data_IF_780750819250
#
_entry.id   IF_780750819250
#
_cell.length_a   1.000
_cell.length_b   1.000
_cell.length_c   1.000
_cell.angle_alpha   90.00
_cell.angle_beta   90.00
_cell.angle_gamma   90.00
#
_symmetry.space_group_name_H-M   'P 1'
#
loop_
_entity.id
_entity.type
_entity.pdbx_description
1 polymer ?
#
# COMPACT_ATOMS: atom_id res chain seq x y z
N UNK A 1 23.72 -42.13 3.42
CA UNK A 1 22.46 -41.25 3.23
C UNK A 1 22.25 -40.66 4.99
N UNK A 2 23.68 -39.74 5.36
CA UNK A 2 23.64 -39.06 6.77
C UNK A 2 24.36 -37.91 6.71
N UNK A 3 23.79 -37.16 7.62
CA UNK A 3 24.18 -35.97 8.07
C UNK A 3 23.82 -34.64 6.86
N UNK A 4 22.35 -34.33 7.24
CA UNK A 4 21.88 -33.03 6.75
C UNK A 4 20.42 -32.15 8.17
N UNK A 5 20.54 -33.08 9.25
CA UNK A 5 19.75 -32.23 10.20
C UNK A 5 20.19 -32.09 11.66
N UNK A 6 21.66 -31.84 11.51
CA UNK A 6 22.23 -31.28 12.73
C UNK A 6 22.65 -29.85 13.05
N UNK A 7 21.93 -28.85 11.46
CA UNK A 7 22.58 -27.39 11.63
C UNK A 7 21.11 -26.53 11.78
N UNK A 8 20.13 -27.03 12.16
CA UNK A 8 18.72 -26.11 12.04
C UNK A 8 18.04 -26.15 13.53
N UNK A 9 19.15 -26.80 14.77
CA UNK A 9 18.46 -26.38 15.83
C UNK A 9 19.40 -25.26 16.66
N UNK A 10 20.38 -24.21 15.88
CA UNK A 10 20.83 -23.56 16.61
C UNK A 10 20.35 -22.09 16.74
N UNK A 11 19.32 -22.29 16.03
CA UNK A 11 18.52 -20.64 16.17
C UNK A 11 17.07 -20.27 16.89
N UNK A 12 16.50 -21.40 17.75
CA UNK A 12 15.50 -21.00 18.70
C UNK A 12 15.28 -20.22 19.92
N UNK A 13 16.69 -19.92 19.93
CA UNK A 13 17.20 -18.94 21.07
C UNK A 13 17.69 -17.72 20.94
N UNK A 14 16.86 -17.08 20.36
CA UNK A 14 17.84 -15.26 20.28
C UNK A 14 16.98 -14.48 20.39
N UNK A 15 16.85 -14.23 22.09
CA UNK A 15 15.78 -12.66 22.35
C UNK A 15 16.56 -11.79 21.97
N UNK A 16 16.02 -11.06 20.59
CA UNK A 16 16.46 -9.98 19.98
C UNK A 16 16.86 -8.39 21.00
N UNK A 17 17.74 -8.75 21.71
CA UNK A 17 17.77 -7.63 22.56
C UNK A 17 18.37 -6.54 21.53
N UNK A 18 17.56 -5.38 21.22
CA UNK A 18 18.14 -4.11 20.57
C UNK A 18 18.54 -2.81 21.12
N UNK A 19 20.40 -3.28 21.34
CA UNK A 19 20.63 -2.61 22.42
C UNK A 19 21.34 -1.16 20.57
N UNK A 20 20.36 -0.10 21.20
CA UNK A 20 20.95 1.05 20.51
C UNK A 20 21.62 1.95 21.30
N UNK A 21 22.83 1.49 20.85
CA UNK A 21 24.10 2.16 21.35
C UNK A 21 23.64 4.27 21.18
N UNK A 22 23.56 4.50 21.98
CA UNK A 22 23.71 6.73 21.84
C UNK A 22 24.76 6.36 22.32
N UNK A 23 26.15 7.27 21.82
CA UNK A 23 27.23 7.58 22.09
C UNK A 23 27.16 8.59 22.34
N UNK A 24 27.55 8.23 23.82
CA UNK A 24 27.12 9.65 25.15
C UNK A 24 28.39 10.17 25.20
N UNK A 25 29.32 11.10 24.80
CA UNK A 25 30.35 12.05 24.89
C UNK A 25 30.91 11.37 26.49
N UNK A 26 32.37 10.80 26.89
CA UNK A 26 33.14 11.29 28.12
C UNK A 26 32.97 12.15 28.89
N UNK A 27 32.91 11.50 30.04
CA UNK A 27 33.10 12.45 31.71
C UNK A 27 33.53 11.18 32.28
N UNK A 28 34.91 10.65 32.93
CA UNK A 28 35.38 9.72 33.86
C UNK A 28 34.43 9.91 34.96
N UNK A 29 34.16 9.28 35.70
CA UNK A 29 33.86 9.02 36.90
C UNK A 29 34.31 7.80 37.51
N UNK A 30 35.44 7.71 38.37
CA UNK A 30 35.92 6.01 38.88
C UNK A 30 34.32 5.82 39.76
N UNK A 31 34.32 4.76 39.68
CA UNK A 31 33.67 3.84 40.70
C UNK A 31 34.69 2.90 41.38
N UNK A 32 34.07 2.98 42.75
CA UNK A 32 34.70 2.31 44.43
C UNK A 32 33.61 1.56 44.23
N UNK A 33 33.91 -0.22 44.25
CA UNK A 33 33.14 -1.41 44.39
C UNK A 33 32.55 -0.94 46.11
N UNK A 34 31.40 -1.37 46.20
CA UNK A 34 30.90 -1.81 47.07
C UNK A 34 29.49 -2.59 46.86
N UNK A 35 29.48 -3.67 46.84
CA UNK A 35 28.31 -4.27 46.59
C UNK A 35 27.38 -4.55 47.70
N UNK A 36 26.39 -4.07 48.03
CA UNK A 36 25.38 -3.95 48.93
C UNK A 36 24.10 -4.69 48.11
N UNK A 37 23.49 -5.40 48.89
CA UNK A 37 21.85 -6.03 48.57
C UNK A 37 21.46 -5.00 47.91
N UNK A 38 20.83 -5.45 46.35
CA UNK A 38 19.63 -4.90 46.07
C UNK A 38 18.79 -5.95 46.02
N UNK A 39 17.20 -5.80 46.45
CA UNK A 39 16.37 -6.08 46.57
C UNK A 39 15.51 -6.32 44.61
N UNK A 40 15.91 -7.61 44.43
CA UNK A 40 15.40 -8.08 42.71
C UNK A 40 13.70 -7.17 42.88
N UNK A 41 13.80 -5.85 42.21
CA UNK A 41 12.69 -5.28 41.81
C UNK A 41 11.87 -6.06 40.73
N UNK A 42 10.85 -7.20 40.96
CA UNK A 42 10.05 -7.62 39.92
C UNK A 42 9.60 -6.83 39.27
N UNK A 43 9.80 -6.16 38.33
CA UNK A 43 9.44 -5.28 36.97
C UNK A 43 8.68 -6.06 36.18
N UNK A 44 7.27 -6.01 36.09
CA UNK A 44 5.89 -6.30 35.78
C UNK A 44 6.36 -6.95 34.51
N UNK A 45 6.13 -7.44 33.67
CA UNK A 45 6.29 -8.04 32.15
C UNK A 45 5.76 -7.27 31.27
N UNK A 46 4.30 -6.78 31.90
CA UNK A 46 3.62 -5.81 31.27
C UNK A 46 4.15 -4.45 31.16
N UNK A 47 4.57 -4.11 31.93
CA UNK A 47 5.63 -2.54 31.86
C UNK A 47 6.53 -2.74 30.88
N UNK A 48 7.48 -3.22 30.66
CA UNK A 48 9.00 -3.95 29.85
C UNK A 48 8.33 -4.12 28.31
N UNK A 49 6.95 -4.79 28.44
CA UNK A 49 6.03 -5.01 26.70
C UNK A 49 5.84 -3.63 26.26
N UNK A 50 5.36 -2.76 27.36
CA UNK A 50 4.84 -1.36 26.63
C UNK A 50 5.89 -0.62 26.48
N UNK A 51 6.43 -0.41 27.43
CA UNK A 51 8.05 0.43 26.65
C UNK A 51 8.88 0.17 25.32
N UNK A 52 8.94 -1.63 24.91
CA UNK A 52 9.39 -1.73 23.84
C UNK A 52 8.51 -1.14 22.67
N UNK A 53 7.14 -1.25 22.30
CA UNK A 53 5.92 -0.64 21.65
C UNK A 53 6.53 0.44 21.44
N UNK A 54 6.12 1.81 22.79
CA UNK A 54 6.51 2.82 22.36
C UNK A 54 8.23 3.05 21.56
N UNK A 55 8.88 2.70 21.73
CA UNK A 55 9.88 2.50 21.15
C UNK A 55 10.04 2.53 19.71
N UNK A 56 9.24 2.05 19.43
CA UNK A 56 9.19 1.97 17.78
C UNK A 56 8.44 2.68 17.30
N UNK A 57 7.52 3.44 17.69
CA UNK A 57 6.77 4.23 17.25
C UNK A 57 7.86 5.80 16.60
N UNK A 58 9.06 5.82 17.35
CA UNK A 58 9.67 7.21 17.36
C UNK A 58 10.50 6.76 15.97
N UNK A 59 10.86 5.30 16.01
CA UNK A 59 11.91 5.48 14.69
C UNK A 59 11.01 5.86 13.23
N UNK A 60 12.55 6.15 12.22
CA UNK A 60 12.06 6.64 10.92
C UNK A 60 11.49 5.42 10.38
N UNK A 61 10.13 5.92 9.47
CA UNK A 61 9.36 5.21 9.23
C UNK A 61 10.51 3.69 8.57
N UNK A 62 11.24 4.18 7.77
CA UNK A 62 12.03 2.74 6.67
C UNK A 62 12.39 2.01 8.14
N UNK A 63 13.11 1.95 9.26
CA UNK A 63 13.53 1.74 10.27
C UNK A 63 12.49 0.43 11.30
N UNK A 64 11.05 1.05 11.29
CA UNK A 64 9.98 0.38 11.36
C UNK A 64 9.56 -0.60 10.65
N UNK A 65 9.51 -0.42 9.39
CA UNK A 65 9.06 -1.22 7.93
C UNK A 65 10.41 -2.44 7.97
N UNK A 66 11.77 -2.06 7.76
CA UNK A 66 12.59 -2.81 8.65
C UNK A 66 12.31 -3.58 9.44
N UNK A 67 12.13 -3.56 11.03
CA UNK A 67 12.02 -3.96 12.03
C UNK A 67 10.72 -4.84 11.64
N UNK A 68 9.45 -4.84 10.95
CA UNK A 68 8.01 -5.37 10.36
C UNK A 68 8.40 -6.64 9.61
N UNK A 69 9.37 -6.22 9.00
CA UNK A 69 10.07 -7.23 7.62
C UNK A 69 10.64 -8.38 8.09
N UNK A 70 11.36 -8.27 9.19
CA UNK A 70 12.00 -9.09 10.40
C UNK A 70 11.08 -9.90 11.40
N UNK A 71 9.75 -9.54 11.52
CA UNK A 71 8.51 -10.54 12.33
C UNK A 71 8.29 -12.18 11.54
N UNK A 72 7.86 -12.88 12.42
CA UNK A 72 6.87 -13.81 11.53
C UNK A 72 5.70 -13.53 11.41
N UNK A 73 4.57 -13.91 10.99
CA UNK A 73 3.36 -13.76 10.83
C UNK A 73 2.28 -14.05 11.98
N UNK A 74 2.64 -14.51 12.99
CA UNK A 74 1.94 -14.66 14.54
C UNK A 74 2.42 -13.02 14.93
N UNK A 75 3.61 -12.74 15.00
CA UNK A 75 4.21 -11.75 15.86
C UNK A 75 3.77 -10.05 15.02
N UNK A 76 3.31 -10.32 13.81
CA UNK A 76 2.68 -9.20 13.15
C UNK A 76 0.97 -9.28 13.27
N UNK A 77 0.22 -10.64 13.62
CA UNK A 77 -1.02 -10.52 13.76
C UNK A 77 -1.58 -10.26 15.31
N UNK A 78 -0.17 -10.16 15.85
CA UNK A 78 -0.22 -9.75 17.19
C UNK A 78 0.09 -8.10 17.32
N UNK A 79 1.00 -7.43 17.26
CA UNK A 79 0.92 -6.09 16.85
C UNK A 79 -0.04 -5.19 16.05
N UNK A 80 -0.71 -6.32 15.08
CA UNK A 80 -2.18 -5.52 14.47
C UNK A 80 -2.96 -5.44 15.28
N UNK A 81 -3.12 -6.17 16.09
CA UNK A 81 -4.31 -5.84 16.97
C UNK A 81 -4.02 -5.50 18.47
N UNK A 82 -2.61 -5.17 19.11
CA UNK A 82 -2.20 -4.29 20.30
C UNK A 82 -2.50 -3.35 20.01
N UNK A 83 -1.93 -2.10 18.72
CA UNK A 83 -2.07 -0.51 18.50
C UNK A 83 -3.03 -0.54 17.10
N UNK A 84 -3.39 0.51 17.12
CA UNK A 84 -3.95 1.05 15.56
C UNK A 84 -2.65 1.72 15.02
N UNK A 85 -2.06 1.73 15.11
CA UNK A 85 -0.47 2.84 14.92
C UNK A 85 0.28 1.04 13.54
N UNK A 86 -0.02 0.30 14.76
CA UNK A 86 0.80 -0.91 14.21
C UNK A 86 -0.26 -1.29 12.89
N UNK A 87 -1.62 -1.72 13.64
CA UNK A 87 -2.60 -2.04 12.25
C UNK A 87 -2.00 -1.14 10.81
N UNK A 88 -2.11 0.36 11.14
CA UNK A 88 -1.95 1.04 10.20
C UNK A 88 -0.78 0.64 9.30
N UNK A 89 0.67 0.85 10.09
CA UNK A 89 1.84 0.70 9.51
C UNK A 89 2.02 -1.03 8.73
N UNK A 90 1.79 -1.93 9.45
CA UNK A 90 1.64 -3.19 8.96
C UNK A 90 0.80 -3.19 7.91
N UNK A 91 -0.68 -2.81 7.67
CA UNK A 91 -1.61 -2.99 6.42
C UNK A 91 -0.65 -2.22 5.38
N UNK A 92 0.14 -1.25 5.59
CA UNK A 92 0.86 -0.20 4.83
C UNK A 92 1.87 -1.38 3.87
N UNK A 93 2.69 -2.12 4.97
CA UNK A 93 3.92 -3.01 4.84
C UNK A 93 3.52 -3.58 3.86
N UNK A 94 2.25 -4.95 4.59
CA UNK A 94 1.20 -5.60 3.31
C UNK A 94 0.79 -5.23 1.94
N UNK A 95 0.76 -4.33 2.32
CA UNK A 95 0.69 -3.52 0.56
C UNK A 95 1.95 -3.32 -0.20
N UNK A 96 2.71 -3.11 0.23
CA UNK A 96 4.32 -2.45 -0.29
C UNK A 96 4.45 -4.07 -0.73
N UNK A 97 4.23 -4.79 -0.18
CA UNK A 97 5.05 -6.45 -0.27
C UNK A 97 4.57 -7.00 -1.21
N UNK A 98 2.83 -6.83 -1.92
CA UNK A 98 2.62 -7.85 -2.49
C UNK A 98 3.08 -7.31 -3.96
N UNK A 99 3.69 -8.35 -4.60
CA UNK A 99 3.87 -8.20 -5.82
C UNK A 99 2.61 -8.92 -6.58
N UNK A 100 1.87 -8.62 -7.36
CA UNK A 100 0.98 -9.34 -8.05
C UNK A 100 1.78 -9.99 -9.81
N UNK A 101 1.32 -10.61 -10.13
CA UNK A 101 1.82 -10.86 -11.34
C UNK A 101 1.24 -10.35 -12.44
N UNK A 102 0.03 -9.78 -12.20
CA UNK A 102 -0.60 -9.25 -13.24
C UNK A 102 -1.73 -8.04 -12.86
N UNK A 103 -2.12 -7.05 -13.09
CA UNK A 103 -3.53 -6.36 -13.08
C UNK A 103 -3.53 -5.58 -14.08
N UNK A 104 -5.47 -5.93 -14.27
CA UNK A 104 -6.18 -5.76 -15.54
C UNK A 104 -7.27 -4.34 -15.55
N UNK A 105 -7.40 -3.93 -16.58
CA UNK A 105 -8.08 -2.61 -16.30
C UNK A 105 -9.24 -2.76 -17.35
N UNK A 106 -10.20 -3.41 -16.50
CA UNK A 106 -11.47 -4.35 -17.49
C UNK A 106 -12.91 -3.67 -16.99
N UNK A 107 -13.72 -4.26 -18.08
CA UNK A 107 -15.22 -4.15 -17.54
C UNK A 107 -16.04 -5.11 -17.12
N UNK A 108 -16.52 -4.71 -16.01
CA UNK A 108 -17.54 -5.44 -15.51
C UNK A 108 -18.48 -6.84 -16.15
N UNK A 109 -19.09 -5.99 -16.93
CA UNK A 109 -19.86 -7.37 -17.89
C UNK A 109 -19.16 -8.43 -18.07
N UNK A 110 -18.00 -8.90 -18.33
CA UNK A 110 -16.97 -9.93 -18.21
C UNK A 110 -17.58 -10.66 -17.90
N UNK A 111 -17.86 -10.39 -16.98
CA UNK A 111 -17.35 -11.10 -15.51
C UNK A 111 -18.61 -11.64 -14.15
N UNK A 112 -19.71 -10.40 -14.96
CA UNK A 112 -21.38 -11.18 -13.95
C UNK A 112 -21.31 -12.31 -13.62
N UNK A 113 -20.79 -13.17 -14.17
CA UNK A 113 -21.23 -14.24 -14.85
C UNK A 113 -20.06 -15.74 -13.83
N UNK A 114 -18.95 -15.29 -13.86
CA UNK A 114 -17.71 -15.74 -12.84
C UNK A 114 -17.92 -15.93 -11.73
N UNK A 115 -17.85 -17.04 -10.73
CA UNK A 115 -17.55 -17.34 -9.74
C UNK A 115 -16.64 -16.31 -8.97
N UNK A 116 -15.30 -15.76 -9.71
CA UNK A 116 -14.29 -15.45 -9.04
C UNK A 116 -15.20 -13.19 -8.58
N UNK A 117 -15.98 -13.16 -9.06
CA UNK A 117 -16.96 -11.93 -8.47
C UNK A 117 -17.51 -11.50 -7.13
N UNK A 118 -17.92 -12.97 -6.80
CA UNK A 118 -18.21 -12.87 -5.48
C UNK A 118 -17.17 -11.91 -4.40
N UNK A 119 -15.47 -12.30 -4.92
CA UNK A 119 -14.48 -11.86 -4.23
C UNK A 119 -13.87 -10.52 -4.31
N UNK A 120 -14.99 -9.63 -4.64
CA UNK A 120 -14.94 -8.44 -4.94
C UNK A 120 -14.30 -7.40 -3.40
N UNK A 121 -13.12 -6.82 -3.75
CA UNK A 121 -12.62 -5.88 -2.32
C UNK A 121 -13.44 -4.45 -2.13
N UNK A 122 -14.44 -5.30 -1.03
CA UNK A 122 -15.74 -4.62 -0.52
C UNK A 122 -15.17 -2.95 0.20
N UNK A 123 -15.88 -1.70 0.16
CA UNK A 123 -15.58 -0.88 0.79
C UNK A 123 -15.26 -1.15 2.35
N UNK A 124 -14.02 -1.40 2.45
CA UNK A 124 -14.05 -1.53 4.22
C UNK A 124 -13.71 -0.08 4.48
N UNK A 125 -14.80 0.58 5.72
CA UNK A 125 -14.37 1.72 6.00
C UNK A 125 -12.70 1.78 6.31
N UNK A 126 -12.47 2.62 5.89
CA UNK A 126 -11.18 3.14 5.84
C UNK A 126 -10.81 4.03 7.31
N UNK A 127 -9.96 3.44 7.83
CA UNK A 127 -9.40 4.42 9.42
C UNK A 127 -9.66 5.90 9.06
N UNK A 128 -10.07 6.55 10.29
CA UNK A 128 -11.22 7.85 9.85
C UNK A 128 -9.98 9.10 9.78
N UNK A 129 -8.32 8.67 10.11
CA UNK A 129 -7.17 9.53 10.42
C UNK A 129 -6.99 10.17 9.03
N UNK A 130 -7.54 10.10 8.14
CA UNK A 130 -7.11 10.52 6.92
C UNK A 130 -7.20 12.32 6.67
N UNK A 131 -6.04 13.01 6.96
CA UNK A 131 -6.53 14.94 7.01
C UNK A 131 -7.18 15.28 6.00
N UNK A 132 -8.21 15.11 6.18
CA UNK A 132 -9.55 15.48 5.06
C UNK A 132 -9.64 17.02 5.07
N UNK A 133 -9.10 17.61 6.15
CA UNK A 133 -9.36 18.94 5.91
C UNK A 133 -8.70 19.61 4.53
N UNK A 134 -7.45 19.38 4.37
CA UNK A 134 -6.85 19.97 3.02
C UNK A 134 -7.29 19.80 1.59
N UNK A 135 -8.08 18.74 1.80
CA UNK A 135 -8.79 18.30 0.05
C UNK A 135 -10.10 18.25 0.16
N UNK A 136 -11.13 18.59 1.11
CA UNK A 136 -12.77 19.13 1.25
C UNK A 136 -12.47 19.91 0.00
N UNK A 137 -12.31 21.36 -0.18
CA UNK A 137 -12.56 21.72 -0.99
C UNK A 137 -12.49 21.39 -2.02
N UNK A 138 -10.98 21.01 -3.01
CA UNK A 138 -11.03 20.53 -4.39
C UNK A 138 -12.15 18.96 -4.28
N UNK A 139 -12.22 18.53 -3.19
CA UNK A 139 -13.46 17.20 -3.85
C UNK A 139 -14.56 17.76 -3.61
N UNK A 140 -14.58 18.74 -2.92
CA UNK A 140 -16.89 19.52 -3.35
C UNK A 140 -16.55 19.66 -4.80
N UNK A 141 -15.39 20.23 -5.48
CA UNK A 141 -15.24 21.00 -7.02
C UNK A 141 -15.19 19.43 -7.81
N UNK A 142 -14.89 18.19 -7.48
CA UNK A 142 -15.25 17.34 -8.32
C UNK A 142 -16.27 16.84 -8.41
N UNK A 143 -17.21 16.87 -7.12
CA UNK A 143 -18.66 16.03 -7.12
C UNK A 143 -19.55 17.19 -8.16
N UNK A 144 -18.91 18.78 -8.04
CA UNK A 144 -19.91 19.92 -8.99
C UNK A 144 -19.63 19.87 -10.25
N UNK A 145 -17.86 19.11 -10.99
CA UNK A 145 -17.98 18.83 -12.02
C UNK A 145 -18.33 17.37 -12.86
N UNK A 146 -18.83 16.79 -11.94
CA UNK A 146 -18.77 15.12 -11.88
C UNK A 146 -18.03 14.75 -12.69
N UNK A 147 -16.77 14.89 -12.46
CA UNK A 147 -15.16 14.24 -13.07
C UNK A 147 -15.22 12.80 -12.78
N UNK A 148 -15.11 11.75 -13.68
CA UNK A 148 -15.00 10.22 -13.87
C UNK A 148 -13.84 10.22 -13.07
N UNK A 149 -13.44 8.80 -12.78
CA UNK A 149 -12.40 8.18 -12.01
C UNK A 149 -11.76 7.23 -12.93
N UNK A 150 -12.25 6.86 -13.75
CA UNK A 150 -11.84 6.83 -15.02
C UNK A 150 -12.02 6.79 -16.48
N UNK A 151 -11.28 7.17 -17.31
CA UNK A 151 -11.75 7.54 -18.50
C UNK A 151 -11.82 6.14 -19.38
N UNK A 152 -13.00 6.07 -19.96
CA UNK A 152 -13.42 4.75 -20.81
C UNK A 152 -13.58 4.81 -22.13
N UNK A 153 -13.48 3.90 -23.13
CA UNK A 153 -13.56 3.90 -24.20
C UNK A 153 -15.19 3.80 -24.88
N UNK A 154 -16.05 3.17 -23.96
CA UNK A 154 -17.47 2.87 -23.94
C UNK A 154 -18.12 3.66 -22.74
N UNK A 155 -18.09 5.33 -22.94
CA UNK A 155 -18.97 6.11 -21.95
C UNK A 155 -20.45 5.71 -21.90
N UNK A 156 -20.73 4.86 -22.53
CA UNK A 156 -22.50 4.82 -22.56
C UNK A 156 -22.74 2.52 -22.13
N UNK A 157 -21.31 2.38 -22.12
CA UNK A 157 -21.40 0.82 -22.05
C UNK A 157 -22.52 1.21 -20.20
N UNK A 158 -23.45 0.09 -19.92
CA UNK A 158 -23.91 0.07 -18.76
C UNK A 158 -23.04 -0.85 -17.97
N UNK A 159 -21.67 -0.47 -17.97
CA UNK A 159 -20.73 -1.59 -17.24
C UNK A 159 -19.94 -0.21 -16.49
N UNK A 160 -19.00 -1.20 -15.35
CA UNK A 160 -18.32 -0.76 -14.49
C UNK A 160 -17.65 -0.41 -14.88
N UNK A 161 -15.79 0.09 -14.61
CA UNK A 161 -14.24 -0.04 -14.82
C UNK A 161 -14.51 -1.05 -13.59
N UNK A 162 -13.79 -1.89 -13.38
CA UNK A 162 -12.63 -2.76 -12.74
C UNK A 162 -11.19 -3.18 -12.81
N UNK A 163 -10.92 -3.21 -11.88
CA UNK A 163 -9.47 -3.91 -11.61
C UNK A 163 -9.17 -5.10 -10.95
N UNK A 164 -8.87 -5.82 -12.07
CA UNK A 164 -8.57 -7.52 -11.88
C UNK A 164 -7.27 -7.40 -11.19
N UNK A 165 -7.00 -7.91 -10.11
CA UNK A 165 -5.29 -8.71 -9.93
C UNK A 165 -5.63 -10.36 -10.24
N UNK A 166 -3.92 -10.30 -10.77
CA UNK A 166 -3.89 -11.98 -10.78
C UNK A 166 -2.75 -12.10 -9.98
N UNK A 167 -3.37 -13.16 -8.91
CA UNK A 167 -2.26 -13.65 -7.92
C UNK A 167 -1.58 -14.97 -8.62
N UNK A 168 -0.44 -15.34 -8.03
CA UNK A 168 0.17 -16.78 -8.86
C UNK A 168 -0.79 -18.01 -8.71
N UNK A 169 -1.73 -18.16 -8.11
CA UNK A 169 -3.06 -19.49 -7.94
C UNK A 169 -3.96 -19.08 -7.89
N UNK A 170 -5.45 -19.58 -8.36
CA UNK A 170 -6.26 -19.18 -9.48
C UNK A 170 -7.47 -18.44 -9.16
N UNK A 171 -7.10 -17.41 -8.02
CA UNK A 171 -8.63 -16.69 -7.87
C UNK A 171 -7.61 -15.19 -8.42
N UNK A 172 -8.96 -14.64 -9.32
CA UNK A 172 -8.86 -13.37 -9.57
C UNK A 172 -9.60 -12.52 -8.29
N UNK A 173 -9.03 -11.45 -8.56
CA UNK A 173 -9.12 -10.86 -7.38
C UNK A 173 -10.15 -9.50 -8.33
N UNK A 174 -11.01 -8.46 -7.89
CA UNK A 174 -11.89 -7.58 -8.34
C UNK A 174 -11.68 -6.50 -7.43
N UNK A 175 -11.08 -4.90 -7.82
CA UNK A 175 -11.56 -4.22 -7.15
C UNK A 175 -12.46 -3.27 -7.90
N UNK A 176 -13.97 -3.17 -7.39
CA UNK A 176 -14.49 -2.00 -8.10
C UNK A 176 -14.72 -0.91 -7.55
N UNK A 177 -13.87 0.80 -8.11
CA UNK A 177 -14.03 1.34 -7.92
C UNK A 177 -15.33 2.43 -8.04
N UNK A 178 -15.68 3.66 -7.63
CA UNK A 178 -17.11 4.45 -7.93
C UNK A 178 -16.74 5.06 -9.47
N UNK A 179 -17.43 4.98 -10.21
CA UNK A 179 -17.41 5.81 -11.58
C UNK A 179 -17.25 6.82 -11.45
N UNK A 180 -17.95 7.80 -10.35
CA UNK A 180 -18.66 8.96 -10.19
C UNK A 180 -18.32 8.94 -8.42
N UNK A 181 -17.83 9.47 -7.87
CA UNK A 181 -17.74 9.55 -6.62
C UNK A 181 -18.70 11.17 -6.21
N UNK A 182 -19.53 10.01 -5.45
CA UNK A 182 -20.33 11.61 -5.09
C UNK A 182 -20.13 12.16 -3.68
N UNK A 183 -20.03 11.10 -3.00
CA UNK A 183 -19.66 11.71 -1.39
C UNK A 183 -17.80 11.72 -1.04
N UNK A 184 -17.86 12.30 0.13
CA UNK A 184 -16.23 12.44 0.80
C UNK A 184 -15.59 11.20 0.92
N UNK A 185 -16.19 9.86 1.38
CA UNK A 185 -16.20 8.68 1.69
C UNK A 185 -15.79 7.97 0.30
N UNK A 186 -16.43 8.35 -0.56
CA UNK A 186 -16.01 7.64 -2.21
C UNK A 186 -14.80 7.76 -2.40
N UNK A 187 -14.32 9.61 -2.56
CA UNK A 187 -13.25 9.58 -2.92
C UNK A 187 -12.01 9.56 -2.16
N UNK A 188 -12.02 9.37 -0.40
CA UNK A 188 -10.98 8.98 0.91
C UNK A 188 -10.82 7.06 0.18
N UNK A 189 -12.32 6.45 0.02
CA UNK A 189 -12.02 5.14 -0.78
C UNK A 189 -11.01 4.73 -2.28
N UNK A 190 -11.22 5.76 -2.99
CA UNK A 190 -10.12 5.88 -4.34
C UNK A 190 -9.18 6.22 -4.62
N UNK A 191 -8.95 7.28 -3.29
CA UNK A 191 -7.54 7.65 -3.53
C UNK A 191 -6.71 6.95 -2.54
N UNK A 192 -7.45 6.31 -1.87
CA UNK A 192 -6.62 5.23 -0.86
C UNK A 192 -5.92 3.84 -1.69
N UNK A 193 -7.08 3.62 -2.35
CA UNK A 193 -7.05 2.18 -3.29
C UNK A 193 -5.64 2.78 -4.51
N UNK A 194 -5.90 3.49 -5.26
CA UNK A 194 -5.17 4.23 -5.99
C UNK A 194 -3.84 4.61 -5.76
N UNK A 195 -3.13 5.20 -4.48
CA UNK A 195 -2.16 5.28 -3.79
C UNK A 195 -1.63 3.77 -3.51
N UNK A 196 -2.61 3.24 -3.55
CA UNK A 196 -1.74 1.66 -2.84
C UNK A 196 -1.06 0.53 -4.25
N UNK A 197 -2.11 0.72 -5.34
CA UNK A 197 -2.13 0.69 -6.86
C UNK A 197 -0.46 1.18 -7.23
N UNK A 198 -0.16 2.04 -6.92
CA UNK A 198 1.24 2.99 -7.30
C UNK A 198 2.41 2.29 -6.43
N UNK A 199 2.09 1.89 -5.11
CA UNK A 199 3.10 1.20 -4.29
C UNK A 199 3.62 -0.32 -4.83
N UNK A 200 2.34 -0.70 -5.55
CA UNK A 200 2.89 -2.50 -5.70
C UNK A 200 3.80 -2.45 -6.82
N UNK A 201 4.06 -4.10 -6.42
CA UNK A 201 5.22 -3.92 -7.68
C UNK A 201 4.18 -5.18 -8.75
N UNK A 202 4.17 -5.13 -10.16
CA UNK A 202 3.39 -5.69 -11.12
C UNK A 202 4.58 -6.35 -12.37
N UNK A 203 4.16 -7.53 -12.39
CA UNK A 203 4.90 -8.08 -13.88
C UNK A 203 4.38 -7.64 -14.68
N UNK A 204 3.59 -7.74 -14.83
CA UNK A 204 2.39 -7.24 -16.26
C UNK A 204 1.05 -5.92 -15.21
N UNK A 205 0.94 -4.96 -16.42
CA UNK A 205 -0.08 -3.59 -16.38
C UNK A 205 -1.00 -4.10 -17.58
N UNK A 206 -2.53 -4.46 -17.85
CA UNK A 206 -3.21 -4.35 -18.83
C UNK A 206 -4.22 -3.05 -18.80
N UNK A 207 -3.95 -2.27 -19.33
CA UNK A 207 -5.24 -0.99 -20.00
C UNK A 207 -6.30 -1.85 -21.26
N UNK A 208 -7.07 -2.30 -20.71
CA UNK A 208 -7.86 -2.73 -21.61
C UNK A 208 -8.85 -1.80 -22.14
N UNK A 209 -9.99 -1.22 -21.25
CA UNK A 209 -10.94 -0.58 -21.33
C UNK A 209 -10.95 0.52 -21.15
N UNK A 210 -9.86 0.51 -20.41
CA UNK A 210 -10.17 2.13 -19.02
C UNK A 210 -8.44 2.62 -18.83
N UNK A 211 -8.85 3.96 -18.07
CA UNK A 211 -7.06 4.43 -17.68
C UNK A 211 -7.78 4.91 -16.56
N UNK A 212 -7.05 5.52 -15.60
CA UNK A 212 -7.55 6.66 -14.57
C UNK A 212 -7.48 7.46 -15.51
N UNK A 213 -8.32 8.54 -14.85
CA UNK A 213 -8.67 10.08 -15.31
C UNK A 213 -7.65 10.57 -14.59
N UNK A 214 -6.67 11.42 -15.25
CA UNK A 214 -5.56 12.12 -14.63
C UNK A 214 -6.07 13.95 -14.20
N UNK A 215 -6.69 14.44 -14.55
CA UNK A 215 -7.68 15.33 -13.65
C UNK A 215 -8.62 14.64 -12.66
N UNK A 216 -9.18 13.62 -12.38
CA UNK A 216 -9.25 12.85 -10.87
C UNK A 216 -7.95 12.56 -10.07
N UNK A 217 -6.43 12.39 -10.90
CA UNK A 217 -5.45 12.29 -9.85
C UNK A 217 -5.07 13.19 -9.61
N UNK A 218 -5.30 14.45 -10.57
CA UNK A 218 -4.63 16.02 -9.94
C UNK A 218 -5.11 16.34 -8.80
N UNK A 219 -6.41 16.11 -8.86
CA UNK A 219 -7.67 16.90 -8.09
C UNK A 219 -7.66 15.85 -6.57
N UNK A 220 -7.28 14.29 -6.44
CA UNK A 220 -6.83 13.16 -5.15
C UNK A 220 -5.42 13.77 -4.54
N UNK A 221 -4.84 13.79 -5.39
CA UNK A 221 -3.29 14.35 -5.00
C UNK A 221 -2.50 15.30 -5.11
N UNK A 222 -1.55 15.93 -4.72
CA UNK A 222 -1.11 17.03 -4.33
C UNK A 222 0.52 16.58 -5.45
N UNK A 223 1.66 17.81 -5.49
CA UNK A 223 2.06 17.94 -6.81
C UNK A 223 3.16 16.63 -6.05
N UNK A 224 3.48 16.83 -5.70
CA UNK A 224 4.69 16.09 -4.21
C UNK A 224 4.49 14.96 -4.53
N UNK A 225 3.23 14.10 -3.65
CA UNK A 225 2.53 13.21 -3.98
C UNK A 225 2.49 12.48 -5.32
N UNK A 226 1.89 13.42 -6.62
CA UNK A 226 2.20 12.80 -7.72
C UNK A 226 3.28 12.13 -8.17
N UNK A 227 4.42 13.36 -8.00
CA UNK A 227 5.65 12.90 -8.18
C UNK A 227 6.25 11.74 -7.88
N UNK A 228 5.96 11.09 -7.23
CA UNK A 228 6.37 10.10 -6.48
C UNK A 228 5.60 8.85 -6.90
N UNK A 229 4.78 9.12 -7.78
CA UNK A 229 3.44 7.80 -7.88
C UNK A 229 3.84 7.12 -9.19
N UNK A 230 4.05 6.23 -9.21
CA UNK A 230 4.78 5.68 -9.94
C UNK A 230 4.65 3.72 -10.50
N UNK A 231 3.58 3.35 -10.96
CA UNK A 231 3.75 1.74 -11.46
C UNK A 231 5.07 1.27 -11.14
N UNK A 232 5.14 0.52 -10.74
CA UNK A 232 6.65 -0.41 -10.34
C UNK A 232 6.22 -1.93 -11.46
N UNK A 233 6.29 -1.79 -12.86
CA UNK A 233 5.54 -3.08 -13.58
C UNK A 233 7.18 -3.55 -14.84
N UNK A 234 7.61 -4.58 -14.85
CA UNK A 234 8.39 -5.18 -16.17
C UNK A 234 7.41 -5.38 -17.23
N UNK A 235 6.24 -5.11 -17.38
CA UNK A 235 5.52 -4.56 -18.93
C UNK A 235 4.22 -4.43 -18.57
N UNK A 236 4.21 -2.98 -19.36
CA UNK A 236 2.81 -2.64 -19.72
C UNK A 236 2.24 -2.48 -20.94
N UNK A 237 1.29 -3.19 -21.11
CA UNK A 237 0.14 -3.58 -22.20
C UNK A 237 -0.87 -2.41 -22.17
N UNK A 238 -0.66 -1.84 -23.62
CA UNK A 238 -1.76 -1.02 -24.21
C UNK A 238 -2.77 -1.57 -25.10
N UNK A 239 -3.69 -2.16 -24.79
CA UNK A 239 -4.83 -2.82 -25.77
C UNK A 239 -5.37 -1.41 -25.93
N UNK A 240 -5.75 -0.83 -26.80
CA UNK A 240 -5.50 0.50 -27.89
C UNK A 240 -5.65 -0.70 -29.14
N UNK A 241 -7.33 -1.55 -29.23
CA UNK A 241 -7.76 -1.87 -30.16
C UNK A 241 -8.24 -0.78 -30.97
N UNK A 242 -7.61 -0.96 -32.09
CA UNK A 242 -8.13 0.36 -33.56
C UNK A 242 -8.69 1.36 -32.87
N UNK A 243 -8.43 2.28 -32.61
CA UNK A 243 -8.74 4.01 -33.30
C UNK A 243 -8.12 3.71 -34.78
N UNK A 244 -9.45 3.65 -35.44
CA UNK A 244 -9.37 4.24 -36.63
C UNK A 244 -9.83 5.61 -36.16
N UNK A 245 -8.78 6.20 -36.60
CA UNK A 245 -8.52 7.95 -37.01
C UNK A 245 -7.87 7.76 -36.40
N UNK A 246 -6.53 8.92 -37.32
CA UNK A 246 -5.41 9.38 -37.08
C UNK A 246 -5.18 10.66 -36.35
N UNK A 247 -6.07 10.97 -35.29
CA UNK A 247 -5.63 11.99 -34.93
C UNK A 247 -5.95 11.82 -33.33
N UNK A 248 -5.63 10.55 -32.80
CA UNK A 248 -5.53 10.39 -31.70
C UNK A 248 -4.00 9.74 -30.96
N UNK A 249 -3.39 9.69 -32.19
CA UNK A 249 -1.93 9.19 -31.80
C UNK A 249 -1.38 10.14 -30.92
N UNK A 250 -1.58 11.76 -31.47
CA UNK A 250 -0.55 12.66 -30.68
C UNK A 250 -1.42 12.70 -29.00
N UNK A 251 -2.36 12.09 -28.61
CA UNK A 251 -3.03 12.02 -27.43
C UNK A 251 -3.14 10.98 -26.58
N UNK A 252 -2.64 9.73 -27.44
CA UNK A 252 -1.73 8.54 -26.66
C UNK A 252 -0.35 8.88 -26.21
N UNK A 253 0.63 9.49 -27.36
CA UNK A 253 1.89 10.21 -27.20
C UNK A 253 1.64 11.06 -26.03
N UNK A 254 1.10 12.25 -26.13
CA UNK A 254 0.77 13.09 -24.69
C UNK A 254 0.73 12.38 -23.98
N UNK A 255 -1.06 11.86 -23.32
CA UNK A 255 -0.88 11.05 -22.52
C UNK A 255 0.35 9.72 -21.71
N UNK A 256 0.95 9.58 -23.15
CA UNK A 256 2.22 8.76 -22.23
C UNK A 256 3.57 9.61 -21.95
N UNK A 257 3.64 10.73 -22.66
CA UNK A 257 4.12 12.12 -21.91
C UNK A 257 4.35 12.01 -20.73
N UNK A 258 2.55 12.57 -20.47
CA UNK A 258 2.68 12.95 -19.30
C UNK A 258 2.38 12.24 -18.33
N UNK A 259 2.03 10.96 -18.44
CA UNK A 259 1.52 9.59 -17.66
C UNK A 259 2.92 9.07 -17.62
N UNK A 260 3.85 8.81 -18.49
CA UNK A 260 5.18 8.37 -18.41
C UNK A 260 6.19 9.23 -18.70
N UNK A 261 6.43 10.41 -19.09
CA UNK A 261 7.46 11.21 -18.92
C UNK A 261 7.71 12.00 -17.86
N UNK A 262 6.46 11.69 -16.83
CA UNK A 262 6.62 12.10 -15.11
C UNK A 262 7.27 10.60 -14.36
N UNK A 263 7.58 9.79 -14.89
CA UNK A 263 7.32 7.83 -14.54
C UNK A 263 8.39 7.56 -14.98
N UNK A 264 9.23 7.95 -16.19
CA UNK A 264 10.64 7.46 -16.68
C UNK A 264 11.81 7.83 -16.76
N UNK A 265 12.06 9.13 -15.92
CA UNK A 265 13.48 9.18 -15.29
C UNK A 265 13.49 8.93 -13.81
#
# INVERSE_FOLDING_TARGET
MGNLFSKFKKFKNRKITLKVEIETIDKNVEVNEKVENEEIEIIDKDEVENNNIKTIEYLPVEMQLLIIKNLERKELLEMERTNQYFHALINNYNLTLKKFKSIDFRCSAIFEHSPSFDKCYEMKTLSEDFPMEFFREKWKSLVDKNIPVFLTKFPNALFQPCIVFDEELPEEKVLKLPLYPDRLLKFQFVRYWIKNLFVCDFDMICFTDHIFNPEMIKLLFNSEEISQMKFKCNIAIFYLIKILMFGTLLLIFWVLETVFGYVMI
#
